data_IF_718844426601
#
_entry.id   IF_718844426601
#
_cell.length_a   1.000
_cell.length_b   1.000
_cell.length_c   1.000
_cell.angle_alpha   90.00
_cell.angle_beta   90.00
_cell.angle_gamma   90.00
#
_symmetry.space_group_name_H-M   'P 1'
#
loop_
_entity.id
_entity.type
_entity.pdbx_description
1 polymer ?
#
# COMPACT_ATOMS: atom_id res chain seq x y z
N UNK A 1 12.35 -53.96 -37.85
CA UNK A 1 12.15 -53.66 -36.61
C UNK A 1 12.40 -51.99 -36.70
N UNK A 2 11.09 -51.35 -36.71
CA UNK A 2 10.41 -49.68 -37.13
C UNK A 2 11.23 -49.25 -36.37
N UNK A 3 11.66 -47.46 -36.07
CA UNK A 3 12.17 -46.89 -34.80
C UNK A 3 10.60 -46.02 -34.60
N UNK A 4 9.83 -46.08 -33.90
CA UNK A 4 8.86 -45.25 -33.09
C UNK A 4 9.10 -44.15 -33.34
N UNK A 5 8.41 -42.86 -34.20
CA UNK A 5 8.14 -41.78 -34.36
C UNK A 5 7.40 -41.41 -33.18
N UNK A 6 8.05 -40.28 -32.26
CA UNK A 6 7.26 -39.62 -31.33
C UNK A 6 6.99 -37.85 -31.60
N UNK A 7 5.52 -37.80 -32.02
CA UNK A 7 5.07 -36.95 -32.21
C UNK A 7 4.93 -35.98 -31.41
N UNK A 8 5.17 -34.41 -31.71
CA UNK A 8 5.35 -33.03 -30.89
C UNK A 8 4.32 -33.41 -30.53
N UNK A 9 3.78 -33.14 -29.41
CA UNK A 9 2.31 -32.50 -28.41
C UNK A 9 2.11 -31.13 -29.06
N UNK A 10 1.46 -30.76 -29.25
CA UNK A 10 0.53 -29.57 -29.19
C UNK A 10 0.20 -29.12 -28.18
N UNK A 11 1.04 -28.29 -27.83
CA UNK A 11 0.81 -27.59 -26.07
C UNK A 11 0.69 -25.77 -27.40
N UNK A 12 -0.91 -25.61 -26.91
CA UNK A 12 -1.54 -24.88 -27.77
C UNK A 12 -1.08 -23.29 -26.66
N UNK A 13 -0.24 -22.23 -27.68
CA UNK A 13 -0.16 -20.97 -27.55
C UNK A 13 -1.37 -20.47 -26.87
N UNK A 14 -1.61 -20.56 -25.30
CA UNK A 14 -2.85 -19.73 -24.62
C UNK A 14 -1.95 -18.34 -24.66
N UNK A 15 -1.89 -17.64 -25.75
CA UNK A 15 -2.09 -16.08 -25.77
C UNK A 15 -3.43 -15.57 -24.88
N UNK A 16 -3.39 -15.16 -23.67
CA UNK A 16 -4.44 -14.57 -23.46
C UNK A 16 -4.09 -12.89 -23.49
N UNK A 17 -4.60 -12.95 -24.39
CA UNK A 17 -5.24 -11.81 -25.50
C UNK A 17 -6.45 -11.05 -24.68
N UNK A 18 -6.52 -10.15 -24.69
CA UNK A 18 -7.66 -9.10 -23.69
C UNK A 18 -7.50 -8.84 -22.67
N UNK A 19 -7.94 -7.73 -21.81
CA UNK A 19 -8.04 -6.42 -22.38
C UNK A 19 -7.57 -5.38 -21.80
N UNK A 20 -6.89 -4.44 -22.86
CA UNK A 20 -7.04 -2.97 -22.99
C UNK A 20 -8.32 -2.31 -21.99
N UNK A 21 -8.34 -2.35 -20.61
CA UNK A 21 -9.27 -1.68 -19.47
C UNK A 21 -9.07 0.28 -19.54
N UNK A 22 -9.70 0.98 -20.24
CA UNK A 22 -9.56 1.98 -20.28
C UNK A 22 -8.91 2.28 -19.08
N UNK A 23 -7.43 3.52 -19.09
CA UNK A 23 -7.20 3.28 -17.75
C UNK A 23 -7.53 4.54 -17.33
N UNK A 24 -8.61 5.67 -17.47
CA UNK A 24 -8.95 6.13 -16.94
C UNK A 24 -10.35 5.67 -16.12
N UNK A 25 -11.20 4.57 -16.67
CA UNK A 25 -12.21 4.39 -15.90
C UNK A 25 -12.02 3.65 -14.79
N UNK A 26 -10.64 2.70 -15.01
CA UNK A 26 -10.26 1.86 -14.05
C UNK A 26 -9.51 3.09 -12.72
N UNK A 27 -8.94 4.42 -12.84
CA UNK A 27 -8.15 4.93 -11.99
C UNK A 27 -9.70 6.05 -11.23
N UNK A 28 -10.06 6.26 -12.19
CA UNK A 28 -11.44 6.71 -11.36
C UNK A 28 -12.33 5.62 -10.49
N UNK A 29 -12.84 4.66 -10.92
CA UNK A 29 -12.69 3.46 -9.98
C UNK A 29 -12.06 3.75 -8.11
N UNK A 30 -10.80 3.55 -8.56
CA UNK A 30 -10.38 3.70 -7.44
C UNK A 30 -9.98 4.61 -6.45
N UNK A 31 -9.94 5.75 -7.31
CA UNK A 31 -10.31 7.24 -6.17
C UNK A 31 -11.75 7.09 -5.99
N UNK A 32 -12.80 6.86 -6.10
CA UNK A 32 -13.96 6.86 -6.02
C UNK A 32 -14.09 6.00 -4.38
N UNK A 33 -13.59 4.77 -4.59
CA UNK A 33 -12.94 3.68 -3.40
C UNK A 33 -12.58 4.14 -2.35
N UNK A 34 -11.52 5.25 -2.67
CA UNK A 34 -10.04 5.95 -1.61
C UNK A 34 -11.43 7.02 -0.80
N UNK A 35 -11.77 7.76 -1.57
CA UNK A 35 -12.80 9.11 -1.18
C UNK A 35 -13.32 8.36 -0.13
N UNK A 36 -14.67 7.54 -0.56
CA UNK A 36 -15.46 6.65 0.39
C UNK A 36 -14.54 6.10 1.58
N UNK A 37 -13.40 5.37 1.32
CA UNK A 37 -12.75 4.85 2.70
C UNK A 37 -12.21 6.12 3.20
N UNK A 38 -11.87 7.13 2.74
CA UNK A 38 -11.73 8.10 3.62
C UNK A 38 -12.73 9.04 5.03
N UNK A 39 -13.62 9.23 3.85
CA UNK A 39 -15.11 9.06 4.68
C UNK A 39 -15.25 8.66 5.60
N UNK A 40 -15.57 7.18 5.52
CA UNK A 40 -15.75 6.02 6.85
C UNK A 40 -14.64 5.83 7.43
N UNK A 41 -13.34 5.75 7.22
CA UNK A 41 -12.43 6.48 8.14
C UNK A 41 -12.40 7.50 9.26
N UNK A 42 -12.78 8.71 8.62
CA UNK A 42 -13.51 9.29 9.94
C UNK A 42 -14.47 9.74 10.45
N UNK A 43 -15.45 9.19 9.71
CA UNK A 43 -16.91 8.70 10.94
C UNK A 43 -16.13 7.67 12.29
N UNK A 44 -15.57 6.57 11.76
CA UNK A 44 -15.28 5.55 12.70
C UNK A 44 -14.50 5.65 13.47
N UNK A 45 -13.10 6.19 13.25
CA UNK A 45 -12.15 6.83 14.60
C UNK A 45 -12.59 8.29 14.80
N UNK A 46 -13.22 9.17 14.16
CA UNK A 46 -13.22 10.75 14.69
C UNK A 46 -12.38 11.22 15.07
N UNK A 47 -12.02 11.84 16.01
CA UNK A 47 -11.21 12.35 16.80
C UNK A 47 -10.11 11.94 16.60
N UNK A 48 -10.12 10.44 16.79
CA UNK A 48 -8.92 9.39 17.53
C UNK A 48 -8.18 9.79 16.15
N UNK A 49 -8.80 9.95 14.41
CA UNK A 49 -7.66 9.78 13.33
C UNK A 49 -7.40 11.09 12.66
N UNK A 50 -5.63 10.45 13.44
CA UNK A 50 -4.26 11.22 13.60
C UNK A 50 -4.06 12.20 12.24
N UNK A 51 -4.20 10.43 11.43
CA UNK A 51 -3.49 10.79 9.96
C UNK A 51 -4.06 9.10 9.24
N UNK A 52 -4.45 9.66 7.80
CA UNK A 52 -4.31 8.38 6.59
C UNK A 52 -4.18 9.33 5.74
N UNK A 53 -2.63 8.00 5.40
CA UNK A 53 -2.26 8.12 4.25
C UNK A 53 -2.49 6.88 2.98
N UNK A 54 -2.75 6.86 1.54
CA UNK A 54 -2.40 6.00 0.48
C UNK A 54 -0.94 5.85 0.28
N UNK A 55 -0.43 4.40 0.11
CA UNK A 55 0.80 4.01 -0.39
C UNK A 55 0.40 3.11 -1.33
N UNK A 56 1.59 2.21 -1.93
CA UNK A 56 1.61 1.28 -3.00
C UNK A 56 1.10 1.54 -4.19
N UNK A 57 0.30 0.15 -4.96
CA UNK A 57 0.43 0.71 -6.61
C UNK A 57 -0.56 1.75 -6.75
N UNK A 58 -1.43 1.95 -5.95
CA UNK A 58 -2.64 2.72 -6.36
C UNK A 58 -2.35 4.21 -6.22
N UNK A 59 -1.22 4.67 -4.53
CA UNK A 59 -1.07 6.20 -4.51
C UNK A 59 0.11 6.36 -5.91
N UNK A 60 0.84 5.46 -6.27
CA UNK A 60 1.77 5.77 -7.48
C UNK A 60 0.87 5.38 -8.56
N UNK A 61 -0.07 5.45 -9.03
CA UNK A 61 -0.96 5.69 -10.52
C UNK A 61 -0.47 4.39 -11.25
N UNK A 62 -0.08 3.26 -11.17
CA UNK A 62 0.24 2.01 -11.57
C UNK A 62 -0.37 0.69 -10.87
N UNK A 63 -1.08 0.96 -10.57
CA UNK A 63 -2.39 -0.21 -10.33
C UNK A 63 -3.28 -0.68 -11.27
N UNK A 64 -3.45 -1.90 -10.94
CA UNK A 64 -4.05 -3.22 -11.33
C UNK A 64 -5.37 -3.46 -11.39
N UNK A 65 -6.26 -3.88 -12.37
CA UNK A 65 -7.58 -4.71 -11.46
C UNK A 65 -7.38 -5.46 -10.33
N UNK A 66 -6.64 -6.04 -10.23
CA UNK A 66 -6.63 -6.64 -8.79
C UNK A 66 -5.29 -6.51 -7.79
N UNK A 67 -5.09 -4.80 -7.84
CA UNK A 67 -4.41 -4.05 -7.02
C UNK A 67 -5.32 -3.84 -5.73
N UNK A 68 -4.29 -4.35 -4.29
CA UNK A 68 -5.04 -3.80 -3.30
C UNK A 68 -4.87 -2.12 -3.09
N UNK A 69 -5.58 -1.33 -2.16
CA UNK A 69 -5.29 -0.61 -1.53
C UNK A 69 -4.43 -0.52 -0.45
N UNK A 70 -3.58 -0.15 -0.35
CA UNK A 70 -2.84 0.05 0.79
C UNK A 70 -2.93 0.92 1.19
N UNK A 71 -3.43 1.22 2.83
CA UNK A 71 -3.43 2.37 3.59
C UNK A 71 -2.58 2.43 4.94
N UNK A 72 -1.94 3.60 5.47
CA UNK A 72 -1.56 3.79 6.41
C UNK A 72 -2.24 4.62 7.62
N UNK A 73 -2.92 4.22 8.37
CA UNK A 73 -3.75 4.87 9.35
C UNK A 73 -2.86 5.36 10.77
N UNK A 74 -2.83 6.38 10.80
CA UNK A 74 -2.36 6.90 12.33
C UNK A 74 -3.64 6.75 13.11
N UNK A 75 -3.91 6.08 14.51
CA UNK A 75 -4.80 6.53 14.99
C UNK A 75 -4.66 6.39 16.32
N UNK A 76 -5.00 7.37 17.55
CA UNK A 76 -4.97 7.24 18.93
C UNK A 76 -6.07 7.91 19.48
N UNK A 77 -6.43 6.80 20.74
CA UNK A 77 -5.55 5.61 20.85
C UNK A 77 -6.09 4.51 20.08
N UNK A 78 -5.38 3.17 20.13
CA UNK A 78 -5.61 2.25 19.01
C UNK A 78 -5.78 1.36 20.22
N UNK A 79 -6.79 0.04 19.84
CA UNK A 79 -6.33 -1.21 21.20
C UNK A 79 -5.51 -1.88 20.91
N UNK A 80 -5.24 -2.58 21.82
CA UNK A 80 -4.16 -3.35 22.47
C UNK A 80 -4.41 -4.46 21.06
N UNK A 81 -3.46 -5.35 20.46
CA UNK A 81 -3.44 -6.46 19.56
C UNK A 81 -4.08 -6.27 18.14
N UNK A 82 -3.94 -6.99 17.30
CA UNK A 82 -3.82 -7.39 15.78
C UNK A 82 -5.46 -7.48 15.47
N UNK A 83 -5.76 -8.66 16.42
CA UNK A 83 -7.24 -8.90 16.20
C UNK A 83 -8.08 -7.67 16.42
N UNK A 84 -8.31 -6.98 17.50
CA UNK A 84 -8.73 -5.91 18.11
C UNK A 84 -9.01 -4.77 17.16
N UNK A 85 -7.81 -4.29 16.76
CA UNK A 85 -7.69 -3.24 15.51
C UNK A 85 -8.05 -4.03 13.99
N UNK A 86 -7.90 -5.14 13.69
CA UNK A 86 -8.59 -5.80 13.03
C UNK A 86 -10.25 -5.45 12.99
N UNK A 87 -10.97 -5.85 13.99
CA UNK A 87 -12.42 -5.64 14.24
C UNK A 87 -12.52 -3.96 14.48
N UNK A 88 -11.81 -3.63 14.69
CA UNK A 88 -12.48 -2.20 14.84
C UNK A 88 -12.28 -1.54 13.13
N UNK A 89 -11.75 -2.09 12.60
CA UNK A 89 -11.19 -1.59 10.88
C UNK A 89 -12.63 -2.26 9.99
N UNK A 90 -12.77 -3.21 10.58
CA UNK A 90 -14.03 -4.00 9.63
C UNK A 90 -15.45 -2.94 10.09
N UNK A 91 -15.21 -2.31 10.39
CA UNK A 91 -16.44 -1.05 10.42
C UNK A 91 -16.71 0.02 9.10
N UNK A 92 -15.36 0.17 8.74
CA UNK A 92 -14.68 0.74 7.71
C UNK A 92 -14.95 0.04 6.23
N UNK A 93 -14.49 -1.48 6.69
CA UNK A 93 -15.14 -2.45 5.34
C UNK A 93 -16.13 -2.63 4.87
N UNK A 94 -17.24 -2.48 6.12
CA UNK A 94 -18.94 -2.75 5.61
C UNK A 94 -19.47 -1.45 5.51
N UNK A 95 -18.97 -0.54 5.54
CA UNK A 95 -19.23 0.81 5.12
C UNK A 95 -18.87 0.82 3.07
N UNK A 96 -17.82 0.13 2.90
CA UNK A 96 -17.28 0.57 1.71
C UNK A 96 -17.68 -0.81 0.66
N UNK A 97 -18.14 -1.58 1.67
CA UNK A 97 -18.28 -2.67 0.51
C UNK A 97 -19.25 -2.98 -0.45
N UNK A 98 -20.62 -1.75 -0.50
CA UNK A 98 -21.47 -1.85 -1.28
C UNK A 98 -20.59 -1.49 -2.52
N UNK A 99 -19.65 -0.48 -2.92
CA UNK A 99 -18.83 0.72 -3.26
C UNK A 99 -17.67 -0.74 -3.91
N UNK A 100 -16.92 -1.70 -3.27
CA UNK A 100 -16.05 -2.80 -3.64
C UNK A 100 -17.43 -3.67 -4.86
N UNK A 101 -18.03 -4.32 -4.15
CA UNK A 101 -19.19 -4.80 -4.57
C UNK A 101 -19.38 -4.61 -5.59
N UNK A 102 -19.28 -3.42 -5.88
CA UNK A 102 -19.94 -2.88 -7.30
C UNK A 102 -18.54 -2.21 -8.26
N UNK A 103 -17.96 -2.62 -7.69
CA UNK A 103 -16.44 -2.40 -8.39
C UNK A 103 -16.19 -3.80 -8.95
N UNK A 104 -16.22 -4.54 -8.20
CA UNK A 104 -15.95 -6.36 -8.81
C UNK A 104 -17.06 -6.98 -9.78
N UNK A 105 -18.11 -6.18 -9.58
CA UNK A 105 -19.00 -6.45 -10.80
C UNK A 105 -18.61 -5.92 -11.76
N UNK A 106 -17.41 -4.77 -12.24
CA UNK A 106 -17.39 -3.83 -13.31
C UNK A 106 -15.66 -4.38 -13.89
N UNK A 107 -15.30 -5.67 -12.94
CA UNK A 107 -14.06 -6.24 -13.20
C UNK A 107 -12.70 -5.70 -12.71
N UNK A 108 -13.05 -4.88 -11.14
CA UNK A 108 -11.94 -4.45 -10.55
C UNK A 108 -12.06 -5.43 -9.30
N UNK A 109 -11.21 -6.03 -8.81
CA UNK A 109 -10.85 -6.70 -8.13
C UNK A 109 -10.31 -6.35 -6.85
N UNK A 110 -10.52 -5.80 -6.28
CA UNK A 110 -9.38 -5.05 -4.99
C UNK A 110 -10.16 -5.41 -3.32
N UNK A 111 -9.37 -4.89 -2.73
CA UNK A 111 -9.32 -5.02 -1.08
C UNK A 111 -8.70 -3.89 -0.43
N UNK A 112 -9.34 -3.43 1.06
CA UNK A 112 -8.63 -2.68 1.84
C UNK A 112 -7.55 -3.46 2.36
N UNK A 113 -5.88 -2.77 2.69
CA UNK A 113 -4.95 -3.31 3.09
C UNK A 113 -4.40 -2.25 4.27
N UNK A 114 -5.37 -2.12 5.64
CA UNK A 114 -4.64 -0.85 6.06
C UNK A 114 -3.70 -1.61 7.18
N UNK A 115 -2.55 -0.43 7.51
CA UNK A 115 -1.98 -0.64 8.32
C UNK A 115 -2.05 0.16 9.73
N UNK A 116 -1.76 -0.19 10.53
CA UNK A 116 -2.74 0.86 11.81
C UNK A 116 -1.66 1.01 12.76
N UNK A 117 -1.17 1.89 12.77
CA UNK A 117 -0.21 2.46 14.04
C UNK A 117 -0.87 3.41 15.17
N UNK A 118 -0.37 3.68 16.25
CA UNK A 118 -0.58 4.89 17.06
C UNK A 118 0.81 5.88 16.53
N UNK A 119 0.39 7.21 17.25
CA UNK A 119 1.78 7.86 17.09
C UNK A 119 3.06 7.28 17.50
N UNK A 120 2.78 6.77 18.41
CA UNK A 120 4.17 5.86 19.07
C UNK A 120 5.02 4.68 18.43
N UNK A 121 3.93 4.29 17.95
CA UNK A 121 4.15 3.35 16.71
C UNK A 121 4.58 3.77 15.68
N UNK A 122 4.44 5.13 15.62
CA UNK A 122 4.88 5.68 13.78
C UNK A 122 6.27 6.25 14.08
N UNK A 123 6.38 7.04 15.52
CA UNK A 123 7.83 7.62 15.91
C UNK A 123 8.70 6.09 15.94
N UNK A 124 8.53 5.26 16.02
CA UNK A 124 9.35 3.75 16.80
C UNK A 124 9.38 3.36 15.32
N UNK A 125 9.40 3.77 14.10
CA UNK A 125 9.86 3.14 12.55
C UNK A 125 9.30 2.11 12.19
N UNK A 126 9.28 1.43 10.84
CA UNK A 126 9.43 0.16 10.46
C UNK A 126 10.24 0.68 9.15
N UNK A 127 10.39 -0.72 8.56
CA UNK A 127 11.11 -1.01 7.24
C UNK A 127 9.81 -0.93 5.98
N UNK A 128 8.62 -0.91 6.30
CA UNK A 128 7.72 -0.22 5.38
C UNK A 128 7.66 1.32 5.00
N UNK A 129 8.30 2.24 6.29
CA UNK A 129 8.21 3.12 5.87
C UNK A 129 9.10 3.91 5.04
N UNK A 130 10.50 3.28 4.83
CA UNK A 130 11.78 3.52 3.68
C UNK A 130 10.63 4.18 2.45
N UNK A 131 9.85 3.62 1.85
CA UNK A 131 9.44 3.99 0.17
C UNK A 131 8.28 4.77 0.60
N UNK A 132 7.74 5.11 2.07
CA UNK A 132 6.46 6.16 2.25
C UNK A 132 6.78 8.08 1.63
N UNK A 133 8.06 8.19 2.35
CA UNK A 133 8.60 9.57 1.93
C UNK A 133 8.36 9.74 0.09
N UNK A 134 8.49 8.99 -0.39
CA UNK A 134 8.86 9.38 -1.82
C UNK A 134 7.18 8.71 -2.74
N UNK A 135 6.86 7.65 -2.00
CA UNK A 135 5.39 6.75 -2.36
C UNK A 135 4.24 7.67 -2.14
N UNK A 136 4.03 7.64 -0.49
CA UNK A 136 2.81 7.61 0.05
C UNK A 136 2.16 9.22 -0.44
N UNK A 137 0.79 9.36 -0.60
CA UNK A 137 -0.29 10.42 -0.83
C UNK A 137 -1.31 10.39 0.51
N UNK A 138 -1.02 11.55 1.35
CA UNK A 138 -1.90 12.18 2.17
C UNK A 138 -2.93 12.31 1.77
N UNK A 139 -3.85 11.14 2.60
CA UNK A 139 -5.36 11.82 2.56
C UNK A 139 -6.44 12.61 3.47
N UNK A 140 -5.44 12.67 4.67
CA UNK A 140 -5.94 13.05 5.55
C UNK A 140 -4.64 13.18 6.97
N UNK A 141 -4.34 14.64 7.16
CA UNK A 141 -3.45 14.94 8.32
C UNK A 141 -3.66 16.39 8.73
N UNK A 142 -4.54 16.45 9.19
CA UNK A 142 -4.78 18.52 9.47
C UNK A 142 -3.46 18.60 10.56
N UNK A 143 -3.27 17.94 11.17
CA UNK A 143 -2.01 18.47 12.26
C UNK A 143 -0.85 18.22 11.75
N UNK A 144 -0.53 17.92 10.30
CA UNK A 144 0.74 18.10 9.87
C UNK A 144 1.25 16.77 10.72
N UNK A 145 0.93 15.95 11.69
CA UNK A 145 1.83 14.83 11.93
C UNK A 145 2.58 13.87 11.28
N UNK A 146 1.60 13.07 10.08
CA UNK A 146 2.08 12.07 9.41
C UNK A 146 3.35 13.01 8.19
N UNK A 147 2.75 14.06 7.78
CA UNK A 147 3.70 15.10 6.98
C UNK A 147 5.27 15.55 7.81
N UNK A 148 5.29 15.40 9.26
CA UNK A 148 6.60 16.19 9.50
C UNK A 148 7.30 14.34 9.96
N UNK A 149 6.54 13.70 10.17
CA UNK A 149 7.23 12.58 10.33
C UNK A 149 8.30 11.97 9.14
N UNK A 150 7.47 11.90 8.33
CA UNK A 150 7.69 11.74 6.55
C UNK A 150 8.71 12.85 6.36
N UNK A 151 8.73 14.06 6.41
CA UNK A 151 9.80 14.71 5.97
C UNK A 151 11.21 14.80 6.98
N UNK A 152 11.13 14.06 7.99
CA UNK A 152 12.25 13.97 8.95
C UNK A 152 12.89 12.90 8.86
N UNK A 153 11.94 11.76 8.22
CA UNK A 153 12.61 10.11 7.86
C UNK A 153 13.18 10.62 6.58
N UNK A 154 12.98 10.83 5.45
CA UNK A 154 13.66 11.67 4.02
C UNK A 154 14.92 12.31 4.53
N UNK A 155 14.99 13.23 5.57
CA UNK A 155 16.25 14.16 6.29
C UNK A 155 17.14 13.11 6.46
N UNK A 156 16.65 12.02 7.40
CA UNK A 156 17.66 11.20 7.98
C UNK A 156 18.06 9.87 6.70
N UNK A 157 17.50 9.48 5.99
CA UNK A 157 17.18 8.74 5.04
C UNK A 157 18.96 9.21 3.90
N UNK A 158 18.66 10.49 3.68
CA UNK A 158 19.21 11.79 2.99
C UNK A 158 20.18 11.71 3.38
N UNK A 159 20.66 11.71 5.36
CA UNK A 159 22.14 12.11 5.63
C UNK A 159 22.77 11.05 5.99
N UNK A 160 22.15 9.91 6.28
CA UNK A 160 23.05 8.33 5.78
C UNK A 160 23.47 8.07 4.34
N UNK A 161 22.90 8.66 3.61
CA UNK A 161 23.32 8.23 1.67
C UNK A 161 22.54 6.90 1.89
N UNK A 162 21.45 6.80 2.17
CA UNK A 162 20.50 5.90 2.09
C UNK A 162 20.01 6.11 0.40
N UNK A 163 19.88 4.82 0.11
CA UNK A 163 19.66 4.34 -1.27
C UNK A 163 18.71 3.51 -1.87
N UNK A 164 17.70 3.75 -2.40
CA UNK A 164 17.39 2.05 -2.75
C UNK A 164 17.32 2.37 -4.15
N UNK A 165 17.85 1.20 -4.28
CA UNK A 165 18.39 0.21 -5.75
C UNK A 165 17.37 -0.66 -6.36
N UNK A 166 17.33 -0.52 -7.54
CA UNK A 166 16.20 -1.04 -8.39
C UNK A 166 15.04 -0.46 -8.75
N UNK A 167 14.27 -1.61 -9.36
CA UNK A 167 12.54 -0.85 -9.45
C UNK A 167 11.53 -2.18 -9.40
N UNK A 168 10.78 -1.95 -9.07
CA UNK A 168 9.71 -2.69 -8.77
C UNK A 168 9.76 -4.40 -8.15
N UNK A 169 9.68 -5.40 -7.84
CA UNK A 169 9.90 -6.38 -6.49
C UNK A 169 10.75 -6.82 -6.63
N UNK A 170 11.92 -6.36 -6.85
CA UNK A 170 13.36 -6.72 -6.66
C UNK A 170 14.15 -5.45 -5.95
N UNK A 171 13.53 -4.39 -5.85
CA UNK A 171 13.87 -3.54 -5.28
C UNK A 171 14.21 -3.48 -3.44
N UNK A 172 15.26 -2.67 -3.49
CA UNK A 172 16.09 -2.79 -1.73
C UNK A 172 16.90 -1.67 -1.64
N UNK A 173 17.02 -1.44 -0.23
CA UNK A 173 17.10 -0.55 0.33
C UNK A 173 19.18 -0.77 0.96
N UNK A 174 19.35 0.61 0.44
CA UNK A 174 20.91 0.17 1.21
C UNK A 174 21.37 1.61 1.81
N UNK A 175 20.95 0.91 3.36
CA UNK A 175 20.68 2.34 4.09
C UNK A 175 21.67 2.89 4.98
N UNK A 176 23.29 2.35 4.83
CA UNK A 176 24.14 3.06 5.10
C UNK A 176 25.31 2.20 3.97
N UNK A 177 25.67 2.88 2.45
CA UNK A 177 26.60 2.73 1.56
C UNK A 177 28.20 2.10 2.12
N UNK A 178 28.34 3.13 3.61
CA UNK A 178 29.71 2.53 3.92
C UNK A 178 29.69 2.15 5.46
N UNK A 179 28.89 1.26 5.92
CA UNK A 179 28.46 0.36 6.28
C UNK A 179 29.71 -0.71 7.28
N UNK A 180 30.21 -0.63 8.01
CA UNK A 180 31.28 -1.05 8.85
C UNK A 180 30.67 -2.00 9.83
N UNK A 181 31.57 -3.77 9.83
CA UNK A 181 31.02 -4.12 10.76
C UNK A 181 30.80 -3.74 12.23
N UNK A 182 29.74 -3.80 13.32
CA UNK A 182 29.49 -2.97 14.51
C UNK A 182 28.68 -1.99 14.56
N UNK A 183 28.40 -1.42 13.16
CA UNK A 183 27.65 0.18 12.82
C UNK A 183 26.38 -0.56 13.50
N UNK A 184 25.44 0.75 14.38
CA UNK A 184 24.41 0.85 13.90
C UNK A 184 23.53 1.23 13.69
N UNK A 185 22.38 0.60 12.55
CA UNK A 185 21.60 1.47 11.80
C UNK A 185 19.98 1.35 12.85
N UNK A 186 20.01 3.14 12.86
CA UNK A 186 19.01 4.05 13.50
C UNK A 186 18.12 4.47 12.80
N UNK A 187 16.53 4.62 12.46
CA UNK A 187 15.69 4.81 11.48
C UNK A 187 14.71 5.82 11.79
#
# INVERSE_FOLDING_TARGET
MRPIRLAPSLVACFRRRVFGHNSPMLKDTFERIVEAVVEACREVYGERLVALALFGSVARGTMRPDSDIDLLLIVNPLPAGRLARQLEFEQIDRRVEPLLAQARRAGVHTVLSPVLKTPEELRAGSFLHLDLPDEARLLWDPAGTLRGYLDDLRARLKAMGARRVGSGAGAYWILKPDYRWGDRIEL
#
